data_IF_213690737688
#
_entry.id   IF_213690737688
#
_cell.length_a   1.000
_cell.length_b   1.000
_cell.length_c   1.000
_cell.angle_alpha   90.00
_cell.angle_beta   90.00
_cell.angle_gamma   90.00
#
_symmetry.space_group_name_H-M   'P 1'
#
loop_
_entity.id
_entity.type
_entity.pdbx_description
1 polymer ?
#
# COMPACT_ATOMS: atom_id res chain seq x y z
N UNK A 1 9.42 16.06 -11.60
CA UNK A 1 8.76 16.43 -10.03
C UNK A 1 9.10 15.77 -9.20
N UNK A 2 9.08 15.98 -8.28
CA UNK A 2 9.62 14.50 -7.16
C UNK A 2 8.10 14.37 -6.51
N UNK A 3 7.59 13.22 -6.11
CA UNK A 3 6.32 12.70 -5.69
C UNK A 3 6.07 13.17 -4.32
N UNK A 4 5.50 14.34 -4.32
CA UNK A 4 4.86 14.82 -2.98
C UNK A 4 3.76 14.04 -1.95
N UNK A 5 4.36 13.57 -0.81
CA UNK A 5 3.45 12.67 0.46
C UNK A 5 4.09 13.22 2.13
N UNK A 6 3.51 12.59 2.77
CA UNK A 6 3.45 12.91 4.18
C UNK A 6 3.19 11.88 5.36
N UNK A 7 2.81 10.70 4.81
CA UNK A 7 2.67 9.70 5.29
C UNK A 7 3.65 8.63 4.88
N UNK A 8 4.45 7.72 5.39
CA UNK A 8 4.77 6.75 4.62
C UNK A 8 4.39 5.38 5.42
N UNK A 9 4.11 4.22 5.31
CA UNK A 9 3.32 3.34 6.31
C UNK A 9 4.31 1.85 5.60
N UNK A 10 4.80 0.89 6.56
CA UNK A 10 5.81 -0.08 5.16
C UNK A 10 5.19 -1.38 6.38
N UNK A 11 4.53 -1.99 5.29
CA UNK A 11 3.62 -3.58 6.49
C UNK A 11 3.47 -4.54 5.15
N UNK A 12 2.39 -5.79 5.81
CA UNK A 12 1.95 -6.52 5.24
C UNK A 12 0.88 -6.23 4.53
N UNK A 13 0.41 -6.15 2.90
CA UNK A 13 -0.88 -5.62 2.29
C UNK A 13 -1.55 -6.78 1.62
N UNK A 14 -2.85 -6.52 2.23
CA UNK A 14 -3.92 -7.54 1.39
C UNK A 14 -5.10 -6.89 0.57
N UNK A 15 -5.26 -6.30 -0.62
CA UNK A 15 -5.99 -5.91 -1.39
C UNK A 15 -7.18 -6.69 -2.78
N UNK A 16 -8.20 -5.87 -2.83
CA UNK A 16 -8.64 -6.34 -4.06
C UNK A 16 -8.22 -5.46 -5.54
N UNK A 17 -7.44 -5.67 -6.26
CA UNK A 17 -7.11 -4.75 -6.61
C UNK A 17 -7.87 -3.75 -7.78
N UNK A 18 -8.81 -4.53 -8.25
CA UNK A 18 -10.30 -3.69 -9.35
C UNK A 18 -11.56 -4.44 -9.19
N UNK A 19 -12.65 -4.12 -9.19
CA UNK A 19 -14.21 -4.66 -9.20
C UNK A 19 -13.99 -5.74 -10.46
N UNK A 20 -14.99 -6.72 -9.75
CA UNK A 20 -14.65 -8.27 -10.59
C UNK A 20 -16.48 -8.06 -10.84
N UNK A 21 -16.88 -8.95 -11.72
CA UNK A 21 -18.28 -9.11 -12.34
C UNK A 21 -18.82 -10.92 -11.59
N UNK A 22 -18.05 -11.40 -11.60
CA UNK A 22 -18.19 -12.72 -11.32
C UNK A 22 -17.12 -13.76 -10.11
N UNK A 23 -17.57 -14.26 -9.49
CA UNK A 23 -16.64 -14.84 -8.15
C UNK A 23 -15.32 -15.24 -8.35
N UNK A 24 -15.15 -15.98 -9.65
CA UNK A 24 -14.51 -17.14 -10.26
C UNK A 24 -13.04 -15.42 -10.80
N UNK A 25 -13.39 -14.85 -10.90
CA UNK A 25 -12.33 -13.40 -11.14
C UNK A 25 -11.42 -13.01 -10.10
N UNK A 26 -12.56 -13.52 -8.64
CA UNK A 26 -11.41 -12.48 -7.57
C UNK A 26 -9.72 -12.90 -7.35
N UNK A 27 -9.44 -14.42 -7.74
CA UNK A 27 -8.50 -15.14 -7.67
C UNK A 27 -7.40 -13.59 -8.33
N UNK A 28 -7.82 -13.32 -9.51
CA UNK A 28 -6.74 -12.29 -10.89
C UNK A 28 -6.75 -10.78 -10.17
N UNK A 29 -7.33 -10.14 -9.33
CA UNK A 29 -7.40 -9.30 -8.48
C UNK A 29 -7.03 -9.39 -7.28
N UNK A 30 -6.83 -10.14 -6.37
CA UNK A 30 -5.99 -10.37 -5.31
C UNK A 30 -4.80 -9.90 -5.52
N UNK A 31 -4.31 -9.12 -4.67
CA UNK A 31 -2.96 -8.49 -4.58
C UNK A 31 -2.60 -8.66 -3.18
N UNK A 32 -1.54 -9.57 -2.74
CA UNK A 32 -0.77 -9.90 -1.88
C UNK A 32 0.77 -9.12 -1.60
N UNK A 33 1.07 -7.91 -0.82
CA UNK A 33 2.25 -7.41 -0.51
C UNK A 33 2.89 -7.51 0.79
N UNK A 34 3.86 -8.68 0.97
CA UNK A 34 4.57 -9.38 2.07
C UNK A 34 5.01 -7.99 3.02
N UNK A 35 5.61 -7.27 2.21
CA UNK A 35 6.39 -6.41 2.58
C UNK A 35 6.42 -5.18 1.83
N UNK A 36 5.02 -4.53 1.74
CA UNK A 36 4.89 -3.32 0.97
C UNK A 36 5.14 -2.03 1.66
N UNK A 37 4.84 -1.08 0.55
CA UNK A 37 5.12 0.40 1.33
C UNK A 37 3.37 1.19 0.63
N UNK A 38 2.91 2.09 1.26
CA UNK A 38 2.00 2.70 1.24
C UNK A 38 2.71 4.69 1.42
N UNK A 39 2.64 5.33 0.46
CA UNK A 39 2.12 6.63 0.71
C UNK A 39 1.24 7.14 0.94
N UNK A 40 1.15 8.34 1.45
CA UNK A 40 0.17 9.38 1.62
C UNK A 40 0.56 10.83 1.52
N UNK A 41 -0.33 11.43 1.05
CA UNK A 41 -0.27 13.01 1.05
C UNK A 41 -1.68 13.08 1.58
N UNK A 42 -1.82 14.06 2.44
CA UNK A 42 -3.32 14.44 3.06
C UNK A 42 -4.38 13.52 2.78
N UNK A 43 -4.13 12.24 3.27
CA UNK A 43 -5.53 11.26 3.47
C UNK A 43 -5.40 10.75 2.04
N UNK A 44 -4.40 10.62 1.27
CA UNK A 44 -4.90 10.33 -0.34
C UNK A 44 -3.79 9.09 -0.62
N UNK A 45 -4.17 8.71 -1.35
CA UNK A 45 -2.96 7.45 -1.54
C UNK A 45 -1.93 8.15 -2.93
N UNK A 46 -0.88 8.32 -2.69
CA UNK A 46 -0.12 9.15 -3.62
C UNK A 46 0.75 7.91 -4.40
N UNK A 47 1.07 6.81 -3.59
CA UNK A 47 2.00 5.69 -4.16
C UNK A 47 1.74 4.62 -3.02
N UNK A 48 1.29 3.23 -4.37
CA UNK A 48 1.49 1.99 -3.16
C UNK A 48 1.97 0.64 -4.26
N UNK A 49 3.06 -0.28 -3.25
CA UNK A 49 3.78 -1.27 -4.39
C UNK A 49 4.83 -1.99 -2.93
N UNK A 50 5.38 -2.77 -3.53
CA UNK A 50 6.15 -3.09 -2.78
C UNK A 50 7.77 -2.32 -2.15
N UNK A 51 8.24 -2.75 -1.07
CA UNK A 51 9.11 -1.56 -0.03
C UNK A 51 10.43 -1.48 -1.54
N UNK A 52 10.67 -2.53 -1.90
CA UNK A 52 11.71 -2.72 -2.77
C UNK A 52 11.67 -1.53 -3.99
N UNK A 53 10.35 -1.43 -4.57
CA UNK A 53 10.55 -0.22 -5.75
C UNK A 53 10.11 1.14 -4.76
N UNK A 54 9.77 1.18 -3.71
CA UNK A 54 9.25 2.54 -3.11
C UNK A 54 10.59 3.29 -2.47
N UNK A 55 11.35 2.21 -1.68
CA UNK A 55 12.48 3.12 -0.86
C UNK A 55 12.92 3.84 -1.49
N UNK A 56 13.25 4.16 -3.07
CA UNK A 56 14.04 5.19 -3.33
C UNK A 56 13.43 6.37 -3.65
N UNK A 57 12.03 5.90 -3.32
CA UNK A 57 11.01 7.75 -3.09
C UNK A 57 11.08 7.98 -1.46
N UNK A 58 11.90 7.41 -0.91
CA UNK A 58 12.07 8.03 0.70
C UNK A 58 12.94 9.27 1.09
N UNK A 59 13.03 10.22 1.30
CA UNK A 59 14.19 11.52 1.51
C UNK A 59 14.86 10.73 2.59
N UNK A 60 15.84 11.12 2.62
CA UNK A 60 17.14 10.72 3.51
C UNK A 60 16.29 10.74 4.94
N UNK A 61 16.08 9.96 6.19
CA UNK A 61 15.93 10.11 7.15
C UNK A 61 14.34 10.71 7.47
N UNK A 62 13.37 10.04 6.62
CA UNK A 62 11.92 10.06 6.73
C UNK A 62 11.56 8.96 7.12
N UNK A 63 10.74 9.41 8.50
CA UNK A 63 9.64 8.60 9.20
C UNK A 63 9.42 7.68 8.77
N UNK A 64 9.51 6.00 8.68
CA UNK A 64 8.08 5.13 8.41
C UNK A 64 7.63 4.81 9.48
N UNK A 65 6.07 4.78 9.29
CA UNK A 65 5.09 3.71 10.60
C UNK A 65 5.36 2.46 9.69
N UNK A 66 5.79 1.37 11.23
CA UNK A 66 6.12 -0.05 10.77
C UNK A 66 4.79 -0.85 11.21
N UNK A 67 4.66 -1.31 10.28
CA UNK A 67 3.88 -2.33 10.52
C UNK A 67 3.67 -4.18 10.03
N UNK A 68 4.89 -4.43 9.97
CA UNK A 68 5.23 -5.78 8.84
C UNK A 68 4.88 -6.96 10.02
N UNK A 69 4.61 -7.21 10.82
CA UNK A 69 3.69 -8.10 11.65
C UNK A 69 2.33 -7.96 11.75
N UNK A 70 1.85 -7.24 11.04
CA UNK A 70 0.12 -7.24 11.37
C UNK A 70 -0.42 -7.08 9.46
N UNK A 71 -1.54 -7.68 9.25
CA UNK A 71 -2.12 -7.65 7.85
C UNK A 71 -2.84 -5.84 7.82
N UNK A 72 -2.21 -5.53 6.93
CA UNK A 72 -3.42 -3.99 6.45
C UNK A 72 -4.11 -4.13 5.16
N UNK A 73 -5.20 -4.16 5.45
CA UNK A 73 -6.34 -4.32 4.48
C UNK A 73 -7.28 -2.54 4.60
N UNK A 74 -7.90 -2.45 3.09
CA UNK A 74 -8.30 -1.43 3.04
C UNK A 74 -9.64 -1.41 4.69
N UNK A 75 -10.53 0.03 4.57
CA UNK A 75 -11.29 -0.17 5.64
C UNK A 75 -12.51 -0.89 5.35
N UNK A 76 -13.30 -1.49 5.91
CA UNK A 76 -14.27 -2.21 6.21
C UNK A 76 -15.39 -1.28 5.56
N UNK A 77 -16.25 -2.01 5.03
CA UNK A 77 -17.59 -0.76 4.55
C UNK A 77 -18.93 -1.90 4.55
N UNK A 78 -19.56 -1.48 5.65
CA UNK A 78 -21.02 -2.10 6.20
C UNK A 78 -22.14 -1.87 5.45
#
# INVERSE_FOLDING_TARGET
MALQFTTAIRGNFFDISACVEAPQQLEERLRHIPDGLLLLNDGVIVWFGSWRQGEALLPPGFTVTEYRDKLIVPGFID
#
